data_IF_250391786566
#
_entry.id   IF_250391786566
#
_cell.length_a   1.000
_cell.length_b   1.000
_cell.length_c   1.000
_cell.angle_alpha   90.00
_cell.angle_beta   90.00
_cell.angle_gamma   90.00
#
_symmetry.space_group_name_H-M   'P 1'
#
loop_
_entity.id
_entity.type
_entity.pdbx_description
1 polymer ?
#
# COMPACT_ATOMS: atom_id res chain seq x y z
N UNK A 1 -5.15 47.54 -17.91
CA UNK A 1 -3.80 46.75 -18.96
C UNK A 1 -2.46 47.99 -18.25
N UNK A 2 -1.77 46.98 -17.24
CA UNK A 2 -0.53 47.69 -16.84
C UNK A 2 0.35 47.76 -17.74
N UNK A 3 1.23 48.63 -17.67
CA UNK A 3 2.28 49.41 -18.81
C UNK A 3 3.76 48.11 -18.73
N UNK A 4 3.28 47.20 -18.57
CA UNK A 4 4.47 45.93 -18.89
C UNK A 4 4.81 45.27 -20.02
N UNK A 5 3.58 45.31 -21.15
CA UNK A 5 3.84 44.36 -22.10
C UNK A 5 4.40 44.86 -23.29
N UNK A 6 4.74 45.68 -23.82
CA UNK A 6 5.76 46.63 -25.04
C UNK A 6 7.37 46.18 -24.66
N UNK A 7 7.44 45.09 -23.76
CA UNK A 7 9.35 44.90 -23.62
C UNK A 7 9.98 43.75 -23.18
N UNK A 8 8.56 42.43 -22.70
CA UNK A 8 9.19 41.64 -22.65
C UNK A 8 9.33 40.39 -23.93
N UNK A 9 10.53 39.69 -23.80
CA UNK A 9 10.90 39.10 -24.72
C UNK A 9 10.32 37.54 -24.44
N UNK A 10 10.40 36.74 -25.64
CA UNK A 10 9.54 35.42 -25.83
C UNK A 10 10.53 34.24 -24.90
N UNK A 11 11.42 34.49 -24.86
CA UNK A 11 12.48 33.86 -23.77
C UNK A 11 11.68 34.06 -22.37
N UNK A 12 11.17 35.42 -22.09
CA UNK A 12 10.85 35.37 -20.02
C UNK A 12 9.18 35.01 -20.10
N UNK A 13 8.77 35.41 -21.28
CA UNK A 13 7.22 34.72 -21.48
C UNK A 13 7.53 33.14 -20.95
N UNK A 14 8.39 32.28 -21.78
CA UNK A 14 8.61 31.07 -22.18
C UNK A 14 9.23 30.47 -20.42
N UNK A 15 10.02 31.54 -20.29
CA UNK A 15 10.77 31.10 -19.12
C UNK A 15 9.28 31.03 -17.40
N UNK A 16 8.73 32.30 -17.44
CA UNK A 16 7.45 32.38 -16.68
C UNK A 16 6.40 31.14 -17.00
N UNK A 17 6.29 30.71 -17.83
CA UNK A 17 4.99 30.01 -17.85
C UNK A 17 5.93 28.26 -17.40
N UNK A 18 7.05 28.14 -17.88
CA UNK A 18 7.97 26.45 -17.39
C UNK A 18 7.97 26.81 -15.93
N UNK A 19 8.08 27.91 -15.24
CA UNK A 19 8.28 28.27 -13.76
C UNK A 19 7.12 27.56 -13.16
N UNK A 20 5.78 28.15 -13.76
CA UNK A 20 4.86 28.35 -12.92
C UNK A 20 4.03 26.59 -13.44
N UNK A 21 4.62 26.16 -14.05
CA UNK A 21 4.49 24.77 -13.99
C UNK A 21 5.43 23.70 -13.43
N UNK A 22 6.42 24.15 -13.37
CA UNK A 22 7.37 23.56 -12.67
C UNK A 22 6.80 23.80 -10.84
N UNK A 23 6.14 24.44 -10.84
CA UNK A 23 5.59 24.75 -9.16
C UNK A 23 4.16 24.06 -9.08
N UNK A 24 3.17 24.25 -10.34
CA UNK A 24 2.65 22.97 -10.04
C UNK A 24 2.69 21.56 -10.00
N UNK A 25 3.84 20.98 -10.84
CA UNK A 25 4.21 19.64 -10.78
C UNK A 25 4.97 19.32 -9.18
N UNK A 26 5.71 20.61 -8.95
CA UNK A 26 6.09 20.83 -7.23
C UNK A 26 4.89 20.29 -5.70
N UNK A 27 4.26 20.62 -6.42
CA UNK A 27 2.78 20.90 -5.65
C UNK A 27 1.77 19.84 -5.82
N UNK A 28 1.69 19.10 -6.86
CA UNK A 28 1.28 18.13 -6.98
C UNK A 28 1.67 16.43 -6.15
N UNK A 29 3.47 16.79 -6.33
CA UNK A 29 4.24 15.57 -5.85
C UNK A 29 3.88 15.76 -4.22
N UNK A 30 4.04 17.58 -3.71
CA UNK A 30 3.90 17.47 -2.44
C UNK A 30 2.42 16.67 -1.68
N UNK A 31 1.16 17.24 -2.77
CA UNK A 31 0.28 16.51 -2.37
C UNK A 31 0.12 15.06 -1.97
N UNK A 32 0.67 14.31 -3.69
CA UNK A 32 0.55 12.82 -3.23
C UNK A 32 1.88 12.51 -2.58
N UNK A 33 2.80 12.87 -1.87
CA UNK A 33 3.72 12.23 -0.86
C UNK A 33 3.29 12.73 0.45
N UNK A 34 2.19 13.92 0.94
CA UNK A 34 1.14 13.71 2.09
C UNK A 34 0.05 12.34 1.94
N UNK A 35 -0.56 12.36 1.02
CA UNK A 35 -1.51 11.14 1.08
C UNK A 35 -0.99 10.06 1.31
N UNK A 36 0.31 9.49 0.34
CA UNK A 36 0.88 8.11 0.53
C UNK A 36 1.34 8.40 2.15
N UNK A 37 1.94 9.56 2.68
CA UNK A 37 2.48 9.37 4.22
C UNK A 37 1.35 9.16 5.09
N UNK A 38 0.01 9.49 5.00
CA UNK A 38 -1.41 9.74 5.52
C UNK A 38 -1.91 8.26 5.72
N UNK A 39 -1.34 7.08 4.17
CA UNK A 39 -2.17 6.24 3.97
C UNK A 39 -1.38 5.13 4.77
N UNK A 40 0.13 5.34 4.35
CA UNK A 40 1.37 4.86 5.33
C UNK A 40 0.48 4.61 6.70
N UNK A 41 0.49 6.01 7.72
CA UNK A 41 0.22 6.12 8.44
C UNK A 41 -1.22 5.21 8.97
N UNK A 42 -2.21 5.65 8.12
CA UNK A 42 -3.18 4.83 8.61
C UNK A 42 -3.26 3.27 8.49
N UNK A 43 -2.16 2.57 7.53
CA UNK A 43 -1.96 1.33 7.14
C UNK A 43 -1.54 0.44 8.77
N UNK A 44 -0.23 1.79 9.26
CA UNK A 44 0.52 1.36 10.08
C UNK A 44 -0.48 1.91 11.47
N UNK A 45 -0.90 1.99 11.67
CA UNK A 45 -2.01 2.31 12.96
C UNK A 45 -2.94 1.27 13.02
N UNK A 46 -3.97 0.87 11.49
CA UNK A 46 -4.99 0.22 11.63
C UNK A 46 -4.22 -1.34 11.62
N UNK A 47 -2.88 -1.92 11.13
CA UNK A 47 -2.19 -2.81 11.43
C UNK A 47 -1.97 -3.49 12.79
N UNK A 48 -0.90 -2.47 13.00
CA UNK A 48 -0.85 -1.99 14.84
C UNK A 48 -1.82 -2.30 15.36
N UNK A 49 -3.31 -2.34 15.43
CA UNK A 49 -4.33 -2.27 16.40
C UNK A 49 -4.91 -3.61 16.16
N UNK A 50 -4.76 -3.88 14.58
CA UNK A 50 -5.43 -5.19 14.39
C UNK A 50 -4.48 -6.21 15.03
N UNK A 51 -3.19 -6.41 14.66
CA UNK A 51 -2.40 -7.47 15.28
C UNK A 51 -2.79 -7.24 16.76
N UNK A 52 -2.50 -6.46 17.78
CA UNK A 52 -2.45 -5.94 18.96
C UNK A 52 -3.90 -6.62 19.41
N UNK A 53 -5.29 -6.47 18.56
CA UNK A 53 -6.24 -7.31 19.08
C UNK A 53 -6.71 -8.60 18.86
N UNK A 54 -5.80 -9.30 17.47
CA UNK A 54 -5.52 -10.14 17.21
C UNK A 54 -4.97 -11.16 17.88
N UNK A 55 -3.70 -10.93 18.65
CA UNK A 55 -3.01 -11.16 19.93
C UNK A 55 -3.80 -11.45 21.05
N UNK A 56 -4.65 -10.29 21.50
CA UNK A 56 -5.52 -10.14 22.78
C UNK A 56 -6.67 -11.54 22.49
N UNK A 57 -7.00 -11.83 21.52
CA UNK A 57 -8.22 -12.49 20.92
C UNK A 57 -7.26 -13.93 21.24
N UNK A 58 -6.33 -14.20 20.43
CA UNK A 58 -5.22 -15.25 20.90
C UNK A 58 -5.21 -15.90 22.72
N UNK A 59 -4.90 -14.82 23.24
CA UNK A 59 -4.38 -14.86 24.49
C UNK A 59 -5.91 -15.25 25.43
N UNK A 60 -6.87 -14.46 25.10
CA UNK A 60 -8.21 -14.66 25.37
C UNK A 60 -8.55 -16.10 25.38
N UNK A 61 -8.51 -16.67 24.00
CA UNK A 61 -9.07 -18.24 24.19
C UNK A 61 -8.95 -18.98 24.91
N UNK A 62 -7.33 -19.51 25.53
CA UNK A 62 -7.78 -20.78 26.39
C UNK A 62 -8.66 -19.87 28.04
N UNK A 63 -8.13 -18.52 27.85
CA UNK A 63 -9.27 -18.30 29.12
C UNK A 63 -10.77 -18.29 29.44
N UNK A 64 -10.95 -18.04 28.06
CA UNK A 64 -12.86 -18.77 27.50
C UNK A 64 -13.13 -20.13 27.63
N UNK A 65 -12.10 -20.55 27.17
CA UNK A 65 -11.96 -22.02 27.23
C UNK A 65 -12.24 -22.95 28.36
N UNK A 66 -11.65 -22.37 29.42
CA UNK A 66 -11.35 -22.90 30.57
C UNK A 66 -13.09 -22.08 31.27
N UNK A 67 -13.55 -21.10 31.10
CA UNK A 67 -14.56 -20.94 31.37
C UNK A 67 -15.95 -21.49 30.85
N UNK A 68 -15.57 -21.78 29.61
CA UNK A 68 -17.20 -22.31 29.16
C UNK A 68 -16.78 -23.60 29.25
N UNK A 69 -15.76 -24.47 29.93
CA UNK A 69 -15.86 -25.50 30.32
C UNK A 69 -15.99 -25.97 31.61
N UNK A 70 -15.93 -25.48 32.56
CA UNK A 70 -16.55 -25.08 33.74
C UNK A 70 -17.89 -24.71 33.94
N UNK A 71 -18.34 -23.46 33.20
CA UNK A 71 -20.17 -23.38 33.05
C UNK A 71 -20.10 -24.59 32.15
N UNK A 72 -20.01 -25.19 31.45
CA UNK A 72 -20.55 -26.97 31.04
C UNK A 72 -20.57 -27.35 32.05
N UNK A 73 -19.72 -27.80 32.94
CA UNK A 73 -19.29 -28.60 34.13
C UNK A 73 -20.57 -28.21 35.14
N UNK A 74 -20.50 -27.10 35.33
CA UNK A 74 -21.70 -27.17 36.40
C UNK A 74 -23.26 -26.69 36.40
N UNK A 75 -23.14 -26.10 34.91
CA UNK A 75 -24.87 -26.00 34.81
C UNK A 75 -25.39 -27.75 34.34
N UNK A 76 -24.57 -28.52 33.78
CA UNK A 76 -25.12 -29.89 33.05
C UNK A 76 -24.87 -31.32 33.79
N UNK A 77 -24.04 -30.56 34.70
CA UNK A 77 -23.17 -31.86 35.71
C UNK A 77 -22.29 -32.79 34.78
N UNK A 78 -21.43 -32.45 34.06
CA UNK A 78 -21.02 -33.28 33.26
C UNK A 78 -19.61 -33.39 33.56
N UNK A 79 -18.70 -34.51 33.67
CA UNK A 79 -17.24 -34.41 33.59
C UNK A 79 -16.70 -33.53 33.24
N UNK A 80 -15.35 -32.99 34.07
CA UNK A 80 -14.25 -32.08 33.24
C UNK A 80 -14.03 -32.59 31.72
N UNK A 81 -13.95 -33.76 31.15
CA UNK A 81 -13.29 -34.01 30.41
C UNK A 81 -14.59 -33.95 29.46
N UNK A 82 -15.54 -34.33 29.53
CA UNK A 82 -16.55 -34.37 28.27
C UNK A 82 -16.83 -32.90 28.47
N UNK A 83 -16.74 -31.90 29.35
CA UNK A 83 -16.93 -30.76 29.02
C UNK A 83 -15.80 -29.85 28.17
N UNK A 84 -14.69 -30.44 28.47
CA UNK A 84 -13.46 -29.97 27.57
C UNK A 84 -13.62 -30.97 26.24
N UNK A 85 -13.84 -31.95 26.06
CA UNK A 85 -13.96 -32.41 24.92
C UNK A 85 -15.59 -31.73 23.95
N UNK A 86 -16.58 -30.99 24.46
CA UNK A 86 -17.44 -30.16 23.87
C UNK A 86 -16.82 -28.98 23.29
N UNK A 87 -15.60 -28.31 24.23
CA UNK A 87 -15.27 -27.45 23.92
C UNK A 87 -14.34 -27.56 22.69
N UNK A 88 -13.44 -27.83 22.96
CA UNK A 88 -12.47 -29.06 21.69
C UNK A 88 -13.24 -28.86 20.17
N UNK A 89 -14.25 -30.05 20.46
CA UNK A 89 -15.33 -30.10 19.29
C UNK A 89 -15.51 -28.63 18.45
N UNK A 90 -15.91 -27.72 19.65
CA UNK A 90 -16.46 -26.30 18.95
C UNK A 90 -15.57 -25.80 18.29
N UNK A 91 -14.21 -25.88 18.90
CA UNK A 91 -12.91 -24.91 18.06
C UNK A 91 -12.57 -25.88 16.79
N UNK A 92 -12.84 -27.48 16.34
CA UNK A 92 -12.62 -28.24 15.48
C UNK A 92 -13.61 -27.32 14.37
N UNK A 93 -15.23 -27.28 14.82
CA UNK A 93 -16.02 -26.95 13.44
C UNK A 93 -15.74 -25.39 13.33
N UNK A 94 -15.34 -24.66 14.20
CA UNK A 94 -15.17 -22.92 14.06
C UNK A 94 -13.67 -23.50 13.28
N UNK A 95 -12.49 -24.20 13.09
CA UNK A 95 -11.27 -24.60 12.31
C UNK A 95 -11.73 -24.97 10.89
N UNK A 96 -12.79 -25.92 11.08
CA UNK A 96 -13.11 -26.21 9.42
C UNK A 96 -14.09 -25.14 8.63
N UNK A 97 -15.21 -24.47 9.02
CA UNK A 97 -15.51 -23.28 8.73
C UNK A 97 -14.46 -22.39 8.34
N UNK A 98 -13.53 -21.81 9.35
CA UNK A 98 -12.93 -20.84 8.65
C UNK A 98 -11.72 -21.54 7.12
N UNK A 99 -11.18 -22.45 7.44
CA UNK A 99 -10.69 -23.12 6.47
C UNK A 99 -11.12 -23.22 5.41
N UNK A 100 -12.58 -23.51 5.36
CA UNK A 100 -13.27 -23.62 4.04
C UNK A 100 -13.37 -22.06 3.39
N UNK A 101 -13.82 -21.17 4.25
CA UNK A 101 -14.05 -19.48 3.59
C UNK A 101 -12.71 -19.23 3.07
N UNK A 102 -11.47 -19.46 4.15
CA UNK A 102 -10.23 -19.34 3.22
C UNK A 102 -10.02 -19.69 2.11
N UNK A 103 -10.59 -21.16 1.92
CA UNK A 103 -10.10 -21.89 0.52
C UNK A 103 -10.83 -21.46 -0.54
N UNK A 104 -12.22 -20.75 -0.21
CA UNK A 104 -12.75 -20.59 -0.90
C UNK A 104 -12.82 -18.99 -1.19
N UNK A 105 -12.12 -17.82 -0.54
CA UNK A 105 -11.55 -16.75 -1.08
C UNK A 105 -10.43 -16.60 -1.43
N UNK A 106 -9.42 -16.87 -1.16
CA UNK A 106 -8.16 -17.25 -1.61
C UNK A 106 -7.58 -18.77 -2.81
N UNK A 107 -8.64 -19.82 -3.10
CA UNK A 107 -8.30 -20.82 -4.08
C UNK A 107 -8.76 -19.71 -5.50
N UNK A 108 -8.91 -18.64 -5.71
CA UNK A 108 -9.37 -18.09 -6.99
C UNK A 108 -8.10 -17.39 -7.49
N UNK A 109 -7.48 -16.92 -6.52
CA UNK A 109 -6.49 -15.36 -6.41
C UNK A 109 -5.38 -16.00 -7.59
N UNK A 110 -5.55 -15.93 -8.82
CA UNK A 110 -4.80 -15.90 -9.82
C UNK A 110 -3.44 -14.87 -9.53
N UNK A 111 -1.76 -14.75 -9.44
CA UNK A 111 -1.38 -13.42 -9.79
C UNK A 111 -1.59 -13.17 -10.80
N UNK A 112 -1.69 -11.42 -10.48
CA UNK A 112 -1.87 -10.54 -11.26
C UNK A 112 -0.68 -10.28 -12.51
N UNK A 113 -0.88 -11.76 -14.13
CA UNK A 113 0.29 -11.64 -14.37
C UNK A 113 0.12 -10.48 -15.52
N UNK A 114 -0.94 -9.44 -15.49
CA UNK A 114 -0.83 -8.52 -16.68
C UNK A 114 -0.31 -7.36 -15.90
N UNK A 115 -0.52 -6.57 -14.79
CA UNK A 115 0.34 -6.10 -14.09
C UNK A 115 2.02 -6.39 -14.00
N UNK A 116 2.71 -7.63 -13.56
CA UNK A 116 3.68 -8.25 -13.86
C UNK A 116 4.20 -7.76 -15.59
N UNK A 117 3.71 -8.62 -16.06
CA UNK A 117 3.46 -8.23 -17.85
C UNK A 117 3.68 -6.75 -18.15
N UNK A 118 3.33 -5.73 -17.62
CA UNK A 118 3.24 -4.79 -17.69
C UNK A 118 4.68 -3.74 -17.21
N UNK A 119 4.84 -4.17 -15.59
CA UNK A 119 6.06 -3.56 -15.49
C UNK A 119 6.74 -4.44 -15.62
N UNK A 120 6.95 -5.45 -16.91
CA UNK A 120 8.47 -5.98 -16.63
C UNK A 120 8.82 -5.18 -18.50
N UNK A 121 7.75 -4.71 -18.99
CA UNK A 121 7.60 -4.15 -20.70
C UNK A 121 8.46 -3.13 -20.44
N UNK A 122 7.78 -1.90 -19.00
CA UNK A 122 8.14 -1.05 -18.72
C UNK A 122 9.80 -0.81 -18.54
N UNK A 123 10.30 -1.76 -17.70
CA UNK A 123 11.36 -2.20 -17.20
C UNK A 123 12.04 -2.35 -18.71
N UNK A 124 12.12 -3.31 -19.06
CA UNK A 124 12.99 -3.09 -20.57
C UNK A 124 12.72 -2.37 -21.74
N UNK A 125 11.87 -1.37 -21.39
CA UNK A 125 11.90 -0.09 -22.44
C UNK A 125 12.81 0.79 -22.29
N UNK A 126 12.92 1.41 -20.41
CA UNK A 126 13.30 2.17 -19.84
C UNK A 126 15.36 1.37 -19.85
N UNK A 127 15.63 0.11 -19.89
CA UNK A 127 16.74 -0.49 -19.88
C UNK A 127 17.78 -0.40 -20.98
N UNK A 128 16.60 -0.35 -22.39
CA UNK A 128 17.01 -0.16 -23.55
C UNK A 128 17.79 1.61 -23.96
N UNK A 129 17.11 2.81 -23.26
CA UNK A 129 17.37 3.81 -23.07
C UNK A 129 19.17 3.95 -22.87
N UNK A 130 19.72 4.11 -23.71
CA UNK A 130 21.12 4.23 -23.36
C UNK A 130 21.50 5.58 -22.97
N UNK A 131 22.34 6.28 -21.92
CA UNK A 131 22.09 7.79 -22.09
C UNK A 131 22.88 8.15 -22.95
N UNK A 132 22.23 9.01 -23.65
CA UNK A 132 23.06 9.95 -24.55
C UNK A 132 23.93 10.97 -24.21
N UNK A 133 25.08 10.66 -24.18
CA UNK A 133 26.26 12.19 -23.57
C UNK A 133 25.60 13.39 -24.36
N UNK A 134 24.97 14.46 -24.40
CA UNK A 134 25.00 15.43 -24.54
C UNK A 134 26.15 16.08 -25.50
N UNK A 135 26.56 16.28 -26.39
CA UNK A 135 27.32 16.84 -26.81
C UNK A 135 27.28 17.98 -27.37
N UNK A 136 27.73 19.09 -26.22
CA UNK A 136 26.95 20.41 -26.59
C UNK A 136 28.41 21.04 -27.73
N UNK A 137 28.08 20.72 -28.68
CA UNK A 137 28.40 21.16 -30.20
C UNK A 137 28.29 23.02 -29.58
N UNK A 138 30.00 23.33 -29.29
CA UNK A 138 30.08 25.03 -29.17
C UNK A 138 30.57 24.77 -30.25
N UNK A 139 29.95 25.58 -30.97
CA UNK A 139 30.34 26.05 -32.52
C UNK A 139 30.18 27.18 -32.61
N UNK A 140 31.45 27.75 -32.51
CA UNK A 140 32.27 28.79 -33.23
C UNK A 140 31.59 30.21 -33.50
N UNK A 141 31.60 31.25 -32.42
CA UNK A 141 31.26 32.61 -32.83
C UNK A 141 32.76 32.39 -33.44
N UNK A 142 32.30 33.11 -34.71
CA UNK A 142 33.33 34.38 -35.34
C UNK A 142 34.89 34.51 -35.27
N UNK A 143 35.62 33.98 -36.01
CA UNK A 143 36.57 34.69 -36.71
C UNK A 143 36.38 35.44 -37.90
N UNK A 144 36.19 36.71 -37.67
CA UNK A 144 36.02 37.51 -39.18
C UNK A 144 36.71 38.79 -38.45
N UNK A 145 38.07 39.24 -39.12
CA UNK A 145 38.08 40.62 -38.77
C UNK A 145 38.16 42.01 -37.81
#
# INVERSE_FOLDING_TARGET
MTAADEGRSLGELVASATAELSGLVHDEIALAKAEVRRDVRKALFGSAAGLAGALLALFAVPLFSFALAFWLRNWWGVPTAVACAVVGGLYVVIALVLFLLARAKFGGIAPPERSIKSARESAAVLSNVRPHPRTVSMDKAGSAT
#
